data_IF_182733355124
#
_entry.id   IF_182733355124
#
_cell.length_a   1.000
_cell.length_b   1.000
_cell.length_c   1.000
_cell.angle_alpha   90.00
_cell.angle_beta   90.00
_cell.angle_gamma   90.00
#
_symmetry.space_group_name_H-M   'P 1'
#
loop_
_entity.id
_entity.type
_entity.pdbx_description
1 polymer ?
#
# COMPACT_ATOMS: atom_id res chain seq x y z
N UNK A 1 -4.28 -4.36 -22.96
CA UNK A 1 -3.85 -5.36 -21.49
C UNK A 1 -3.12 -4.52 -20.75
N UNK A 2 -3.75 -3.95 -19.21
CA UNK A 2 -3.03 -3.56 -18.79
C UNK A 2 -1.98 -4.46 -17.27
N UNK A 3 -0.70 -3.84 -17.15
CA UNK A 3 -0.28 -4.51 -16.38
C UNK A 3 0.16 -3.76 -14.52
N UNK A 4 0.59 -4.93 -14.12
CA UNK A 4 0.70 -3.93 -12.27
C UNK A 4 1.98 -4.94 -11.80
N UNK A 5 2.62 -4.33 -11.04
CA UNK A 5 3.74 -4.65 -9.91
C UNK A 5 3.91 -4.48 -9.00
N UNK A 6 3.91 -5.67 -8.34
CA UNK A 6 3.70 -5.31 -7.04
C UNK A 6 4.95 -5.03 -6.06
N UNK A 7 5.22 -4.48 -5.30
CA UNK A 7 6.88 -3.94 -5.18
C UNK A 7 7.07 -4.39 -3.96
N UNK A 8 8.42 -5.26 -3.24
CA UNK A 8 8.25 -5.94 -2.33
C UNK A 8 8.68 -5.23 -0.86
N UNK A 9 7.84 -5.34 0.24
CA UNK A 9 7.91 -4.33 1.00
C UNK A 9 8.68 -4.78 2.59
N UNK A 10 9.43 -6.34 2.06
CA UNK A 10 9.79 -7.01 3.30
C UNK A 10 11.04 -5.98 4.09
N UNK A 11 11.50 -5.60 5.31
CA UNK A 11 12.23 -5.10 5.93
C UNK A 11 13.58 -5.66 6.46
N UNK A 12 13.28 -6.99 6.59
CA UNK A 12 13.95 -7.48 7.37
C UNK A 12 15.69 -7.73 7.57
N UNK A 13 15.95 -6.68 8.00
CA UNK A 13 17.67 -6.90 8.61
C UNK A 13 18.05 -5.80 6.87
N UNK A 14 17.08 -5.06 6.62
CA UNK A 14 17.81 -4.15 5.36
C UNK A 14 17.63 -2.91 6.01
N UNK A 15 18.59 -2.13 5.35
CA UNK A 15 18.81 -0.40 5.82
C UNK A 15 17.48 -0.07 5.42
N UNK A 16 16.59 0.74 5.86
CA UNK A 16 15.65 1.82 5.36
C UNK A 16 15.68 2.41 4.08
N UNK A 17 16.63 3.36 4.33
CA UNK A 17 17.36 4.12 3.53
C UNK A 17 17.44 3.48 2.21
N UNK A 18 18.28 2.23 2.07
CA UNK A 18 18.20 1.66 0.80
C UNK A 18 17.22 0.85 0.53
N UNK A 19 16.13 0.70 1.45
CA UNK A 19 14.76 0.15 0.44
C UNK A 19 14.25 1.10 0.54
N UNK A 20 14.45 2.53 0.44
CA UNK A 20 13.48 3.49 -0.28
C UNK A 20 14.05 3.28 -1.26
N UNK A 21 15.43 3.77 -1.68
CA UNK A 21 16.33 3.88 -2.91
C UNK A 21 15.53 2.47 -3.73
N UNK A 22 15.44 1.42 -3.35
CA UNK A 22 15.31 0.45 -4.19
C UNK A 22 13.92 0.20 -4.70
N UNK A 23 12.94 0.89 -4.17
CA UNK A 23 11.29 1.14 -4.34
C UNK A 23 11.30 2.27 -4.97
N UNK A 24 11.90 3.40 -4.90
CA UNK A 24 11.59 4.47 -5.81
C UNK A 24 12.36 4.20 -7.54
N UNK A 25 13.46 3.35 -7.75
CA UNK A 25 14.18 3.08 -8.76
C UNK A 25 13.54 1.63 -9.55
N UNK A 26 13.20 0.87 -8.68
CA UNK A 26 11.81 0.23 -8.82
C UNK A 26 10.62 0.50 -9.73
N UNK A 27 9.94 1.66 -9.47
CA UNK A 27 9.32 2.06 -9.71
C UNK A 27 9.43 3.15 -11.08
N UNK A 28 10.49 3.63 -10.42
CA UNK A 28 10.99 4.63 -11.95
C UNK A 28 11.29 3.35 -12.88
N UNK A 29 11.79 2.13 -12.90
CA UNK A 29 12.05 0.97 -14.03
C UNK A 29 10.87 0.37 -14.30
N UNK A 30 9.77 0.64 -13.63
CA UNK A 30 8.46 -0.30 -13.85
C UNK A 30 7.90 0.63 -15.18
N UNK A 31 7.83 1.95 -14.58
CA UNK A 31 7.07 3.11 -15.59
C UNK A 31 7.95 3.22 -16.87
N UNK A 32 8.94 3.29 -16.99
CA UNK A 32 10.17 3.64 -18.05
C UNK A 32 9.51 1.83 -19.33
N UNK A 33 9.60 0.99 -18.32
CA UNK A 33 9.39 -0.08 -19.02
C UNK A 33 7.71 0.01 -19.05
N UNK A 34 6.59 0.76 -19.24
CA UNK A 34 5.42 0.64 -19.36
C UNK A 34 4.82 -0.05 -18.67
N UNK A 35 4.84 -0.35 -17.74
CA UNK A 35 3.61 -0.83 -16.44
C UNK A 35 2.50 0.27 -16.36
N UNK A 36 1.69 -0.20 -15.73
CA UNK A 36 0.55 0.61 -15.80
C UNK A 36 0.41 1.39 -14.26
N UNK A 37 0.87 0.26 -13.51
CA UNK A 37 0.39 0.34 -11.67
C UNK A 37 1.96 -0.69 -11.13
N UNK A 38 2.05 0.43 -9.85
CA UNK A 38 2.86 -0.31 -8.75
C UNK A 38 1.91 -0.65 -8.09
N UNK A 39 2.01 -1.63 -7.37
CA UNK A 39 1.31 -2.53 -6.21
C UNK A 39 1.98 -2.05 -4.66
N UNK A 40 1.17 -1.94 -3.46
CA UNK A 40 2.28 -1.90 -2.12
C UNK A 40 1.19 -2.91 -1.52
N UNK A 41 1.59 -3.88 -0.73
CA UNK A 41 0.53 -4.94 0.41
C UNK A 41 0.72 -4.05 1.88
N UNK A 42 -0.46 -4.19 2.36
CA UNK A 42 -0.31 -3.97 3.76
C UNK A 42 -0.08 -4.66 5.05
N UNK A 43 1.32 -4.96 5.49
CA UNK A 43 1.29 -5.61 7.08
C UNK A 43 1.85 -5.11 8.10
N UNK A 44 1.18 -5.39 9.66
CA UNK A 44 1.89 -4.39 10.70
C UNK A 44 3.19 -4.98 11.45
N UNK A 45 2.80 -6.73 11.96
CA UNK A 45 3.44 -7.20 12.46
C UNK A 45 4.26 -8.38 12.01
N UNK A 46 4.25 -8.09 10.60
CA UNK A 46 5.17 -9.20 10.47
C UNK A 46 6.75 -9.53 10.95
N UNK A 47 6.99 -10.73 10.97
CA UNK A 47 7.94 -11.12 12.14
C UNK A 47 9.27 -11.11 10.62
N UNK A 48 9.92 -9.77 10.71
CA UNK A 48 10.78 -9.53 9.76
C UNK A 48 10.80 -7.91 9.10
N UNK A 49 9.77 -7.13 9.91
CA UNK A 49 10.10 -5.61 9.20
C UNK A 49 8.78 -6.05 8.28
N UNK A 50 8.02 -4.95 8.15
CA UNK A 50 7.30 -4.48 6.82
C UNK A 50 7.16 -2.68 6.85
N UNK A 51 6.89 -2.49 5.71
CA UNK A 51 6.29 -0.96 5.62
C UNK A 51 5.14 -1.12 6.03
N UNK A 52 4.73 -0.34 7.19
CA UNK A 52 3.23 -0.60 7.50
C UNK A 52 2.37 0.92 7.12
N UNK A 53 2.21 1.56 5.93
CA UNK A 53 1.68 2.73 5.41
C UNK A 53 1.82 2.70 3.62
N UNK A 54 1.36 1.69 3.08
CA UNK A 54 1.49 1.80 2.07
C UNK A 54 0.49 3.09 1.18
N UNK A 55 -0.37 3.94 1.72
CA UNK A 55 -0.87 5.20 1.11
C UNK A 55 0.15 6.08 1.43
N UNK A 56 0.47 6.49 2.38
CA UNK A 56 2.02 7.12 2.73
C UNK A 56 2.82 7.18 1.14
N UNK A 57 3.55 5.82 1.44
CA UNK A 57 4.62 5.08 0.76
C UNK A 57 4.30 5.55 -0.92
N UNK A 58 2.85 5.26 -0.94
CA UNK A 58 2.54 5.70 -2.74
C UNK A 58 2.42 7.17 -3.05
N UNK A 59 1.86 7.72 -1.97
CA UNK A 59 2.21 9.68 -2.06
C UNK A 59 3.79 9.88 -2.38
N UNK A 60 4.38 9.19 -1.98
CA UNK A 60 5.68 9.33 -1.78
C UNK A 60 6.63 9.24 -3.26
N UNK A 61 6.08 8.31 -3.53
CA UNK A 61 6.72 7.34 -5.33
C UNK A 61 6.03 8.15 -5.81
N UNK A 62 4.71 8.27 -6.43
CA UNK A 62 4.18 8.92 -6.97
C UNK A 62 4.71 10.23 -7.82
N UNK A 63 5.39 11.22 -6.52
CA UNK A 63 6.28 12.18 -6.69
C UNK A 63 7.22 12.05 -8.13
N UNK A 64 7.85 11.07 -8.10
CA UNK A 64 8.90 10.68 -8.75
C UNK A 64 8.41 10.45 -9.96
N UNK A 65 7.26 9.96 -10.13
CA UNK A 65 6.69 9.60 -11.85
C UNK A 65 6.01 10.27 -12.24
N UNK A 66 5.77 10.42 -13.53
CA UNK A 66 4.64 10.98 -14.47
C UNK A 66 3.38 10.41 -14.85
N UNK A 67 3.21 9.03 -15.31
CA UNK A 67 2.13 8.44 -15.67
C UNK A 67 2.12 6.53 -15.24
N UNK A 68 2.60 6.29 -14.03
CA UNK A 68 2.25 5.30 -13.42
C UNK A 68 1.21 5.56 -12.19
N UNK A 69 0.20 4.52 -12.25
CA UNK A 69 -0.40 4.63 -11.38
C UNK A 69 -0.02 3.87 -9.54
N UNK A 70 -0.35 4.02 -8.84
CA UNK A 70 -0.35 3.32 -7.54
C UNK A 70 -1.57 2.67 -7.26
N UNK A 71 -1.45 1.26 -6.33
CA UNK A 71 -2.64 0.50 -5.84
C UNK A 71 -2.16 0.25 -4.42
N UNK A 72 -3.37 -0.29 -3.53
CA UNK A 72 -2.96 -1.25 -2.38
C UNK A 72 -3.37 -2.40 -3.43
N UNK A 73 -2.86 -3.31 -2.61
CA UNK A 73 -2.86 -5.14 -3.13
C UNK A 73 -2.74 -5.88 -1.69
N UNK A 74 -3.34 -5.59 -1.08
CA UNK A 74 -4.46 -5.02 -0.49
C UNK A 74 -4.49 -4.16 0.93
N UNK A 75 -5.19 -2.99 1.03
CA UNK A 75 -5.67 -2.47 2.12
C UNK A 75 -6.69 -3.40 3.18
N UNK A 76 -5.97 -3.89 4.14
CA UNK A 76 -7.05 -4.49 5.22
C UNK A 76 -7.94 -3.58 5.96
N UNK A 77 -9.39 -3.39 4.93
CA UNK A 77 -10.65 -2.30 5.49
C UNK A 77 -10.72 -2.44 7.26
N UNK A 78 -11.19 -3.87 7.22
CA UNK A 78 -11.27 -3.77 8.80
C UNK A 78 -10.15 -3.29 10.20
N UNK A 79 -9.14 -2.80 9.60
CA UNK A 79 -8.21 -1.77 9.94
C UNK A 79 -7.85 -0.02 10.41
N UNK A 80 -9.03 0.00 9.80
CA UNK A 80 -8.75 1.41 9.28
C UNK A 80 -10.46 1.76 9.65
N UNK A 81 -10.52 3.04 9.67
CA UNK A 81 -11.53 4.09 9.79
C UNK A 81 -11.99 4.50 8.11
N UNK A 82 -13.32 4.08 7.51
CA UNK A 82 -13.81 4.24 6.52
C UNK A 82 -13.96 5.98 6.15
N UNK A 83 -14.19 6.87 7.09
CA UNK A 83 -13.71 8.35 6.73
C UNK A 83 -12.14 8.74 6.71
N UNK A 84 -11.45 8.16 7.28
CA UNK A 84 -10.12 8.43 7.57
C UNK A 84 -9.38 7.84 5.95
N UNK A 85 -9.88 6.52 5.86
CA UNK A 85 -9.26 6.05 4.07
C UNK A 85 -9.99 6.68 2.95
N UNK A 86 -10.99 7.28 3.26
CA UNK A 86 -11.58 8.10 2.18
C UNK A 86 -11.09 9.72 2.06
N UNK A 87 -10.78 10.27 3.19
CA UNK A 87 -9.90 11.36 3.21
C UNK A 87 -8.58 11.54 2.43
N UNK A 88 -7.69 10.26 3.13
CA UNK A 88 -6.55 9.80 2.33
C UNK A 88 -6.49 9.62 0.66
N UNK A 89 -7.69 8.99 0.69
CA UNK A 89 -7.28 8.46 -0.84
C UNK A 89 -8.00 9.43 -1.45
N UNK A 90 -8.66 10.23 -1.17
CA UNK A 90 -9.34 11.59 -1.78
C UNK A 90 -7.77 12.92 -1.78
N UNK A 91 -6.87 13.22 -0.93
CA UNK A 91 -5.88 13.65 -1.26
C UNK A 91 -4.85 13.07 -1.96
N UNK A 92 -4.62 11.94 -1.79
CA UNK A 92 -3.57 11.17 -2.70
C UNK A 92 -4.17 11.37 -4.24
N UNK A 93 -5.40 11.41 -4.25
CA UNK A 93 -5.51 10.99 -5.86
C UNK A 93 -5.92 12.28 -6.74
N UNK A 94 -5.85 13.66 -5.51
CA UNK A 94 -5.76 15.04 -5.71
C UNK A 94 -4.60 15.20 -6.34
N UNK A 95 -3.48 15.25 -5.79
CA UNK A 95 -2.36 15.35 -5.64
C UNK A 95 -1.61 14.49 -6.79
N UNK A 96 -1.84 13.05 -6.99
CA UNK A 96 -1.46 12.47 -7.60
C UNK A 96 -2.14 12.58 -9.33
N UNK A 97 -2.74 13.54 -9.25
CA UNK A 97 -3.60 13.73 -10.68
C UNK A 97 -4.36 12.14 -11.13
N UNK A 98 -5.59 11.77 -10.42
CA UNK A 98 -6.01 10.76 -10.53
C UNK A 98 -5.26 9.18 -10.80
N UNK A 99 -3.81 9.13 -10.21
CA UNK A 99 -3.09 8.11 -10.54
C UNK A 99 -3.87 6.99 -9.11
N UNK A 100 -4.49 7.04 -8.90
CA UNK A 100 -4.31 6.20 -7.80
C UNK A 100 -5.54 4.82 -7.31
N UNK A 101 -5.07 3.73 -7.25
CA UNK A 101 -5.97 2.50 -7.20
C UNK A 101 -6.12 1.78 -5.96
N UNK A 102 -7.37 2.02 -5.53
CA UNK A 102 -7.43 1.74 -4.06
C UNK A 102 -7.98 0.31 -4.18
N UNK A 103 -7.31 -0.69 -3.99
CA UNK A 103 -7.39 -2.43 -3.70
C UNK A 103 -7.98 -2.64 -1.94
N UNK A 104 -9.36 -3.47 -1.82
CA UNK A 104 -9.53 -3.20 -0.46
C UNK A 104 -9.82 -5.38 -0.03
N UNK A 105 -9.65 -5.27 1.31
CA UNK A 105 -9.41 -6.81 1.59
C UNK A 105 -9.91 -6.46 2.75
N UNK A 106 -10.52 -7.86 3.60
CA UNK A 106 -10.63 -8.63 5.18
C UNK A 106 -9.65 -8.03 5.94
N UNK A 107 -8.31 -8.58 5.55
CA UNK A 107 -7.23 -8.94 5.96
C UNK A 107 -7.69 -10.31 6.84
N UNK A 108 -6.15 -10.93 6.73
CA UNK A 108 -5.92 -12.02 7.32
C UNK A 108 -4.95 -12.68 8.42
N UNK A 109 -4.20 -11.85 9.34
CA UNK A 109 -3.21 -12.08 10.12
C UNK A 109 -3.72 -11.55 11.78
N UNK A 110 -4.14 -12.31 12.24
CA UNK A 110 -4.40 -12.17 13.42
C UNK A 110 -4.00 -11.56 14.27
N UNK A 111 -2.17 -11.39 14.22
CA UNK A 111 -1.25 -10.21 15.09
C UNK A 111 -1.57 -8.69 14.73
N UNK A 112 -2.13 -8.62 13.65
CA UNK A 112 -2.39 -7.30 12.74
C UNK A 112 -3.50 -6.29 13.79
N UNK A 113 -4.80 -7.40 13.59
CA UNK A 113 -6.08 -7.35 14.32
C UNK A 113 -6.17 -7.18 15.75
N UNK A 114 -5.15 -8.10 16.52
CA UNK A 114 -4.60 -8.09 18.16
C UNK A 114 -3.78 -6.54 18.29
N UNK A 115 -2.92 -5.78 17.43
CA UNK A 115 -2.36 -4.73 17.41
C UNK A 115 -3.01 -3.73 17.68
N UNK A 116 -4.78 -3.51 16.88
CA UNK A 116 -5.40 -2.65 15.95
C UNK A 116 -6.33 -3.00 17.16
N UNK A 117 -6.59 -3.65 17.82
CA UNK A 117 -8.03 -3.91 19.05
C UNK A 117 -8.93 -4.02 18.32
N UNK A 118 -9.08 -5.05 16.98
CA UNK A 118 -10.46 -5.20 16.24
C UNK A 118 -10.30 -6.84 16.34
N UNK A 119 -11.59 -7.04 16.33
CA UNK A 119 -11.79 -8.84 16.90
C UNK A 119 -11.79 -9.46 15.59
N UNK A 120 -10.81 -10.20 15.03
CA UNK A 120 -10.43 -10.98 14.14
C UNK A 120 -11.54 -12.11 13.37
N UNK A 121 -12.40 -12.49 14.30
CA UNK A 121 -13.58 -13.28 13.93
C UNK A 121 -14.72 -12.12 13.41
N UNK A 122 -14.76 -11.03 13.84
CA UNK A 122 -16.08 -9.96 13.04
C UNK A 122 -15.49 -9.59 11.73
N UNK A 123 -13.83 -9.38 11.04
CA UNK A 123 -13.04 -8.78 10.01
C UNK A 123 -14.09 -8.65 8.95
N UNK A 124 -15.80 -9.61 8.50
CA UNK A 124 -16.23 -9.82 7.26
C UNK A 124 -17.16 -8.91 8.04
N UNK A 125 -17.81 -8.67 8.90
CA UNK A 125 -18.70 -8.25 9.10
C UNK A 125 -18.64 -6.55 9.17
N UNK A 126 -17.52 -6.22 9.94
CA UNK A 126 -16.74 -4.89 9.74
C UNK A 126 -16.34 -4.06 8.26
N UNK A 127 -16.05 -5.29 7.49
CA UNK A 127 -15.88 -4.91 6.37
C UNK A 127 -17.19 -4.35 5.26
N UNK A 128 -18.32 -5.14 5.64
CA UNK A 128 -19.66 -4.95 4.89
C UNK A 128 -20.02 -3.79 5.06
#
# INVERSE_FOLDING_TARGET
>A
MQFGLILPIQAQGVDLDRLWQELRAETAAAEAAGFDAVFLTEFHQARGGALVSPMLLGAALLQGTDRIRFGTAVLAAPLHHPVRVAEDLLMLDWISRGRVILGLGIGHQRQDFAAFGVPHAERAEVFE
#
